data_IF_323511742125
#
_entry.id   IF_323511742125
#
_cell.length_a   1.000
_cell.length_b   1.000
_cell.length_c   1.000
_cell.angle_alpha   90.00
_cell.angle_beta   90.00
_cell.angle_gamma   90.00
#
_symmetry.space_group_name_H-M   'P 1'
#
loop_
_entity.id
_entity.type
_entity.pdbx_description
1 polymer ?
#
# COMPACT_ATOMS: atom_id res chain seq x y z
N UNK A 1 12.98 26.87 52.00
CA UNK A 1 13.92 26.51 53.01
C UNK A 1 13.91 25.35 53.76
N UNK A 2 14.48 24.87 53.32
CA UNK A 2 16.33 24.73 52.79
C UNK A 2 16.53 23.27 52.72
N UNK A 3 17.74 23.04 51.70
CA UNK A 3 17.50 21.50 51.07
C UNK A 3 18.26 20.50 51.44
N UNK A 4 18.69 19.77 51.06
CA UNK A 4 20.05 18.49 50.27
C UNK A 4 19.08 17.05 49.73
N UNK A 5 20.09 17.06 48.31
CA UNK A 5 21.31 16.45 47.79
C UNK A 5 21.69 15.12 48.53
N UNK A 6 21.73 14.23 47.40
CA UNK A 6 22.72 13.79 46.15
C UNK A 6 22.55 12.30 45.63
N UNK A 7 22.52 12.34 44.55
CA UNK A 7 23.46 11.59 43.50
C UNK A 7 23.30 10.14 44.07
N UNK A 8 23.26 9.11 43.27
CA UNK A 8 24.85 8.44 42.75
C UNK A 8 24.23 7.81 41.04
N UNK A 9 24.87 7.93 40.24
CA UNK A 9 24.83 7.06 38.80
C UNK A 9 25.87 5.92 39.06
N UNK A 10 25.33 4.64 38.62
CA UNK A 10 26.17 3.75 38.07
C UNK A 10 25.67 3.48 36.33
N UNK A 11 26.65 3.25 36.09
CA UNK A 11 26.74 2.54 34.37
C UNK A 11 27.40 1.12 34.45
N UNK A 12 27.15 0.24 33.17
CA UNK A 12 27.33 -1.36 33.35
C UNK A 12 28.87 -1.77 32.87
N UNK A 13 28.87 -3.20 32.68
CA UNK A 13 29.28 -3.58 31.92
C UNK A 13 29.01 -5.14 31.14
N UNK A 14 28.57 -5.52 30.23
CA UNK A 14 28.70 -7.12 30.10
C UNK A 14 27.83 -7.30 28.28
N UNK A 15 28.78 -7.19 27.42
CA UNK A 15 29.57 -8.00 26.98
C UNK A 15 29.71 -9.40 26.90
N UNK A 16 29.14 -9.80 25.44
CA UNK A 16 29.28 -11.48 25.21
C UNK A 16 29.16 -11.45 23.47
N UNK A 17 30.39 -11.54 23.15
CA UNK A 17 30.90 -11.90 21.84
C UNK A 17 30.16 -13.37 21.12
N UNK A 18 29.78 -13.55 20.41
CA UNK A 18 29.98 -14.51 19.73
C UNK A 18 29.85 -14.83 18.23
N UNK A 19 31.10 -15.56 17.34
CA UNK A 19 31.90 -15.93 16.32
C UNK A 19 30.86 -15.85 14.78
N UNK A 20 31.84 -15.63 14.04
CA UNK A 20 31.56 -15.96 12.67
C UNK A 20 31.61 -17.80 12.50
N UNK A 21 30.99 -18.11 11.37
CA UNK A 21 31.49 -19.39 10.55
C UNK A 21 30.18 -19.21 9.66
N UNK A 22 29.86 -19.47 8.17
CA UNK A 22 31.12 -19.51 7.40
C UNK A 22 30.15 -20.02 5.77
N UNK A 23 30.51 -19.59 4.93
CA UNK A 23 30.14 -19.33 3.75
C UNK A 23 30.74 -20.91 2.93
N UNK A 24 30.37 -22.00 2.50
CA UNK A 24 31.21 -22.46 1.30
C UNK A 24 30.57 -21.88 -0.43
N UNK A 25 31.27 -21.37 -0.96
CA UNK A 25 31.30 -21.45 -2.43
C UNK A 25 31.18 -22.46 -3.23
N UNK A 26 31.13 -23.27 -3.93
CA UNK A 26 31.14 -24.30 -5.11
C UNK A 26 30.86 -23.86 -6.30
N UNK A 27 31.53 -23.81 -7.44
CA UNK A 27 31.39 -23.74 -8.56
C UNK A 27 32.71 -25.01 -9.05
N UNK A 28 32.93 -25.47 -10.34
CA UNK A 28 31.86 -26.05 -11.21
C UNK A 28 32.52 -27.27 -11.95
N UNK A 29 31.80 -28.46 -12.11
CA UNK A 29 32.41 -28.82 -13.65
C UNK A 29 31.34 -28.91 -14.62
N UNK A 30 31.16 -29.07 -15.78
CA UNK A 30 32.32 -29.66 -16.98
C UNK A 30 31.86 -31.00 -17.30
N UNK A 31 30.74 -31.01 -18.22
CA UNK A 31 30.66 -31.66 -19.10
C UNK A 31 29.91 -31.57 -20.33
N UNK A 32 30.62 -32.14 -22.05
CA UNK A 32 30.19 -31.76 -22.58
C UNK A 32 28.81 -32.34 -23.48
N UNK A 33 28.60 -32.32 -24.84
CA UNK A 33 27.14 -32.75 -25.77
C UNK A 33 27.63 -34.03 -26.34
N UNK A 34 26.72 -34.48 -26.60
CA UNK A 34 26.24 -36.03 -27.14
C UNK A 34 24.89 -35.72 -28.15
N UNK A 35 24.55 -35.40 -29.27
CA UNK A 35 25.13 -36.42 -30.39
C UNK A 35 24.29 -37.12 -31.17
N UNK A 36 23.60 -36.44 -32.44
CA UNK A 36 22.61 -37.47 -33.28
C UNK A 36 23.59 -37.82 -33.66
N UNK A 37 22.82 -39.48 -34.30
CA UNK A 37 22.71 -39.82 -35.61
C UNK A 37 21.78 -41.03 -35.56
N UNK A 38 20.85 -40.68 -36.81
CA UNK A 38 20.62 -41.63 -37.80
C UNK A 38 19.42 -41.42 -38.55
N UNK A 39 19.32 -40.90 -40.03
CA UNK A 39 18.38 -41.27 -40.65
C UNK A 39 17.95 -42.48 -41.48
N UNK A 40 16.95 -43.39 -42.01
CA UNK A 40 16.31 -42.59 -43.00
C UNK A 40 15.20 -43.75 -43.52
N UNK A 41 14.28 -43.78 -44.68
CA UNK A 41 13.70 -42.75 -45.41
C UNK A 41 12.50 -43.34 -45.95
N UNK A 42 11.82 -42.40 -46.93
CA UNK A 42 10.61 -42.75 -47.52
C UNK A 42 9.42 -42.80 -47.58
N UNK A 43 8.10 -42.39 -47.95
CA UNK A 43 6.97 -42.09 -48.65
C UNK A 43 6.30 -40.68 -49.51
N UNK A 44 6.57 -40.33 -51.03
CA UNK A 44 5.32 -39.43 -51.11
C UNK A 44 4.32 -39.80 -51.05
N UNK A 45 3.09 -38.78 -51.18
CA UNK A 45 1.91 -39.13 -51.61
C UNK A 45 1.31 -37.94 -52.25
N UNK A 46 1.00 -37.51 -53.08
CA UNK A 46 -0.18 -37.03 -53.32
C UNK A 46 -1.08 -35.60 -53.11
N UNK A 47 -0.79 -34.59 -53.46
CA UNK A 47 -1.61 -33.00 -53.88
C UNK A 47 -3.17 -33.98 -54.41
N UNK A 48 -4.49 -33.29 -53.97
CA UNK A 48 -5.41 -33.12 -54.54
C UNK A 48 -5.77 -31.35 -54.60
N UNK A 49 -5.80 -31.09 -56.10
CA UNK A 49 -5.72 -29.61 -56.64
C UNK A 49 -7.66 -29.84 -56.22
N UNK A 50 -8.13 -28.31 -56.43
CA UNK A 50 -9.65 -27.83 -56.59
C UNK A 50 -10.46 -27.91 -55.89
N UNK A 51 -11.28 -27.13 -55.12
CA UNK A 51 -12.16 -26.20 -55.63
C UNK A 51 -12.65 -24.65 -54.75
N UNK A 52 -12.50 -23.63 -55.02
CA UNK A 52 -13.03 -22.00 -54.77
C UNK A 52 -14.56 -22.53 -55.33
N UNK A 53 -15.47 -22.33 -53.88
CA UNK A 53 -16.40 -21.65 -54.22
C UNK A 53 -16.67 -19.90 -53.99
N UNK A 54 -17.08 -19.35 -55.44
CA UNK A 54 -17.67 -18.08 -55.23
C UNK A 54 -19.03 -17.75 -54.64
N UNK A 55 -19.00 -16.36 -54.16
CA UNK A 55 -19.60 -14.99 -53.72
C UNK A 55 -20.88 -15.96 -52.80
N UNK A 56 -21.13 -15.05 -51.94
CA UNK A 56 -22.35 -14.19 -51.57
C UNK A 56 -21.78 -13.22 -50.60
N UNK A 57 -21.83 -12.22 -50.65
CA UNK A 57 -22.28 -11.09 -49.52
C UNK A 57 -23.69 -10.90 -49.19
N UNK A 58 -23.54 -11.18 -48.00
CA UNK A 58 -25.06 -10.57 -47.37
C UNK A 58 -24.94 -9.25 -46.67
N UNK A 59 -25.18 -8.56 -47.54
CA UNK A 59 -25.62 -6.67 -46.57
C UNK A 59 -26.35 -7.29 -46.06
N UNK A 60 -26.19 -6.65 -44.49
CA UNK A 60 -26.75 -7.13 -43.27
C UNK A 60 -26.16 -5.46 -42.83
N UNK A 61 -27.54 -4.74 -42.77
CA UNK A 61 -27.34 -2.89 -42.08
C UNK A 61 -26.42 -2.64 -40.83
N UNK A 62 -25.71 -2.21 -40.56
CA UNK A 62 -24.96 -1.65 -39.53
C UNK A 62 -26.55 -1.19 -38.40
N UNK A 63 -26.43 -1.96 -37.74
CA UNK A 63 -27.22 -1.30 -36.30
C UNK A 63 -26.56 -0.17 -36.18
N UNK A 64 -27.44 1.44 -36.03
CA UNK A 64 -27.30 2.16 -35.29
C UNK A 64 -26.95 1.68 -33.76
N UNK A 65 -26.41 1.15 -33.14
CA UNK A 65 -26.18 1.25 -31.82
C UNK A 65 -26.00 2.83 -31.71
N UNK A 66 -26.43 2.97 -31.17
CA UNK A 66 -26.83 4.26 -29.83
C UNK A 66 -25.97 4.30 -28.79
N UNK A 67 -24.79 4.04 -28.70
CA UNK A 67 -24.23 4.45 -27.71
C UNK A 67 -24.97 4.70 -26.37
N UNK A 68 -25.47 3.52 -25.15
CA UNK A 68 -25.80 4.52 -24.04
C UNK A 68 -24.68 5.55 -23.71
N UNK A 69 -24.37 6.53 -23.31
CA UNK A 69 -23.77 7.62 -22.35
C UNK A 69 -23.82 6.68 -21.43
N UNK A 70 -23.58 6.01 -21.21
CA UNK A 70 -23.56 5.18 -19.25
C UNK A 70 -22.14 6.03 -18.81
N UNK A 71 -22.62 7.37 -18.64
CA UNK A 71 -21.97 7.90 -17.04
C UNK A 71 -21.65 7.02 -16.77
N UNK A 72 -20.80 6.62 -16.30
CA UNK A 72 -20.76 6.30 -14.74
C UNK A 72 -21.46 6.57 -13.73
N UNK A 73 -22.69 6.01 -12.96
CA UNK A 73 -23.21 6.63 -11.53
C UNK A 73 -21.78 7.01 -11.08
N UNK A 74 -21.60 8.51 -10.68
CA UNK A 74 -20.68 8.90 -9.97
C UNK A 74 -20.55 8.39 -8.44
N UNK A 75 -20.00 7.02 -8.07
CA UNK A 75 -20.54 6.12 -7.42
C UNK A 75 -20.08 7.69 -5.98
N UNK A 76 -20.95 7.65 -5.14
CA UNK A 76 -20.29 8.93 -3.92
C UNK A 76 -19.04 8.92 -3.72
N UNK A 77 -18.35 9.92 -3.54
CA UNK A 77 -16.78 10.03 -3.03
C UNK A 77 -17.10 9.67 -1.60
N UNK A 78 -15.80 9.41 -0.64
CA UNK A 78 -15.69 9.98 0.37
C UNK A 78 -15.23 11.82 0.21
N UNK A 79 -15.87 11.76 1.79
CA UNK A 79 -15.57 13.38 2.22
C UNK A 79 -14.48 13.47 3.33
N UNK A 80 -13.27 14.54 3.08
CA UNK A 80 -12.59 15.26 4.08
C UNK A 80 -13.35 16.47 4.55
N UNK A 81 -13.83 16.42 6.13
CA UNK A 81 -14.59 17.15 6.72
C UNK A 81 -13.51 17.96 7.59
N UNK A 82 -13.79 18.88 8.79
CA UNK A 82 -13.19 19.23 10.09
C UNK A 82 -13.08 18.47 10.87
N UNK A 83 -11.28 17.83 11.09
CA UNK A 83 -11.22 17.15 12.27
C UNK A 83 -9.87 17.79 12.85
N UNK A 84 -9.59 17.27 13.95
CA UNK A 84 -8.63 17.72 14.92
C UNK A 84 -6.64 17.68 14.00
N UNK A 85 -7.00 17.11 12.63
CA UNK A 85 -5.95 17.28 12.02
C UNK A 85 -6.45 17.77 10.89
N UNK A 86 -5.56 18.57 10.26
CA UNK A 86 -6.25 19.28 8.50
C UNK A 86 -5.50 18.05 7.21
N UNK A 87 -6.02 16.89 7.12
CA UNK A 87 -5.68 15.82 6.55
C UNK A 87 -5.07 16.53 4.81
N UNK A 88 -5.59 17.99 4.33
CA UNK A 88 -5.30 18.11 3.16
C UNK A 88 -3.70 18.48 3.57
N UNK A 89 -3.56 19.27 4.49
CA UNK A 89 -2.18 19.44 4.67
C UNK A 89 -1.16 19.07 4.45
N UNK A 90 -1.44 17.58 5.04
CA UNK A 90 -0.45 16.86 5.05
C UNK A 90 -0.25 15.29 4.14
N UNK A 91 -1.33 15.38 3.11
CA UNK A 91 -1.26 14.63 2.31
C UNK A 91 -0.48 15.21 0.83
N UNK A 92 0.53 14.79 0.28
CA UNK A 92 1.01 14.93 -0.55
C UNK A 92 2.04 15.77 -0.82
N UNK A 93 2.61 16.52 0.60
CA UNK A 93 3.15 17.57 0.82
C UNK A 93 4.73 17.33 0.98
N UNK A 94 6.01 17.68 1.17
CA UNK A 94 7.53 17.58 1.25
C UNK A 94 7.54 17.15 3.25
N UNK A 95 8.30 16.44 4.06
CA UNK A 95 8.03 16.47 4.96
C UNK A 95 8.87 17.47 5.57
N UNK A 96 9.19 18.80 5.51
CA UNK A 96 8.89 20.01 5.82
C UNK A 96 7.87 20.59 6.34
N UNK A 97 7.19 20.58 5.31
CA UNK A 97 5.87 21.05 5.49
C UNK A 97 4.78 20.24 6.56
N UNK A 98 4.47 19.03 6.36
CA UNK A 98 3.99 18.31 6.69
C UNK A 98 4.43 18.05 8.94
N UNK A 99 5.76 18.31 8.93
CA UNK A 99 6.42 18.38 10.10
C UNK A 99 6.10 20.03 10.66
N UNK A 100 5.38 21.06 10.06
CA UNK A 100 5.39 22.19 10.38
C UNK A 100 3.82 22.25 10.77
N UNK A 101 3.02 21.40 10.64
CA UNK A 101 1.76 21.18 11.08
C UNK A 101 1.42 20.12 12.46
N UNK A 102 2.62 18.91 12.79
CA UNK A 102 3.04 18.50 13.26
C UNK A 102 3.95 18.79 14.37
N UNK A 103 3.37 17.95 15.85
CA UNK A 103 4.81 18.19 16.58
C UNK A 103 6.01 17.18 16.70
N UNK A 104 7.00 16.86 17.64
CA UNK A 104 8.35 16.94 17.39
C UNK A 104 7.71 15.21 17.05
N UNK A 105 9.34 14.64 16.40
CA UNK A 105 9.13 13.33 16.16
C UNK A 105 8.81 12.53 17.10
N UNK A 106 8.57 11.40 17.45
CA UNK A 106 8.22 10.74 18.69
C UNK A 106 9.16 9.16 18.26
N UNK A 107 10.54 9.31 17.72
CA UNK A 107 11.58 8.42 17.23
C UNK A 107 12.37 8.80 16.24
N UNK A 108 13.12 7.45 15.94
CA UNK A 108 13.95 7.70 14.76
C UNK A 108 13.39 7.22 13.25
N UNK A 109 12.18 6.76 13.11
CA UNK A 109 11.07 6.47 11.51
C UNK A 109 12.19 5.06 11.54
N UNK A 110 11.81 5.18 10.47
CA UNK A 110 12.35 3.47 9.15
C UNK A 110 12.44 4.19 8.09
N UNK A 111 13.73 3.88 7.30
CA UNK A 111 13.67 4.07 5.67
C UNK A 111 14.17 2.72 5.18
N UNK A 112 13.98 2.02 3.83
CA UNK A 112 13.62 1.48 3.13
C UNK A 112 14.06 2.23 1.65
N UNK A 113 14.14 1.27 0.34
CA UNK A 113 14.80 1.48 -0.71
C UNK A 113 13.73 0.99 -1.89
N UNK A 114 12.47 0.56 -1.44
CA UNK A 114 10.97 0.16 -1.86
C UNK A 114 9.89 0.57 -1.49
N UNK A 115 8.84 0.83 -2.40
CA UNK A 115 7.81 0.71 -1.74
C UNK A 115 6.60 -0.09 -2.46
N UNK A 116 5.12 -0.15 -2.17
CA UNK A 116 3.86 -0.70 -2.34
C UNK A 116 3.12 -0.31 -3.11
N UNK A 117 2.52 -0.21 -4.23
CA UNK A 117 1.10 0.18 -4.31
C UNK A 117 0.22 -1.11 -4.49
N UNK A 118 -1.15 -1.27 -4.36
CA UNK A 118 -2.27 -2.07 -4.47
C UNK A 118 -3.03 -2.21 -5.64
N UNK A 119 -3.21 -1.09 -6.47
CA UNK A 119 -3.76 -1.07 -7.42
C UNK A 119 -3.11 -1.00 -8.85
N UNK A 120 -3.26 -1.31 -10.27
CA UNK A 120 -4.64 -2.20 -10.23
C UNK A 120 -4.44 -3.60 -9.39
N UNK A 121 -3.00 -4.32 -9.19
CA UNK A 121 -2.70 -5.01 -8.24
C UNK A 121 -1.52 -4.92 -7.06
N UNK A 122 -0.99 -5.88 -5.99
CA UNK A 122 0.23 -5.41 -5.16
C UNK A 122 1.39 -5.76 -6.69
N UNK A 123 1.78 -4.36 -6.40
CA UNK A 123 3.24 -3.95 -6.82
C UNK A 123 4.18 -3.69 -6.18
N UNK A 124 5.84 -4.19 -6.19
CA UNK A 124 6.63 -3.52 -5.38
C UNK A 124 7.25 -2.64 -6.42
N UNK A 125 7.88 -1.54 -6.45
CA UNK A 125 9.42 -0.64 -6.93
C UNK A 125 9.55 0.17 -6.16
N UNK A 126 10.93 0.49 -6.98
CA UNK A 126 12.07 0.81 -6.34
C UNK A 126 11.60 2.42 -5.88
N UNK A 127 11.63 2.93 -4.83
CA UNK A 127 11.53 4.06 -4.13
C UNK A 127 12.59 4.49 -2.74
N UNK A 128 11.94 6.03 -2.62
CA UNK A 128 12.64 6.19 -1.14
C UNK A 128 11.59 6.12 -0.53
N UNK A 129 11.75 5.11 0.79
CA UNK A 129 10.72 4.85 1.43
C UNK A 129 11.30 5.25 2.80
N UNK A 130 10.17 5.93 3.77
CA UNK A 130 10.12 7.04 4.77
C UNK A 130 9.30 6.56 6.12
N UNK A 131 9.12 5.89 7.00
CA UNK A 131 8.18 6.23 7.65
C UNK A 131 8.58 6.83 9.03
N UNK A 132 7.91 7.96 9.31
CA UNK A 132 8.40 8.73 10.79
C UNK A 132 6.87 8.73 11.51
N UNK A 133 6.79 8.68 13.04
CA UNK A 133 6.05 8.99 13.83
C UNK A 133 5.95 10.20 14.53
N UNK A 134 5.13 11.04 14.47
CA UNK A 134 4.93 12.26 15.13
C UNK A 134 4.19 12.51 16.80
N UNK A 135 4.24 13.57 17.53
CA UNK A 135 3.36 13.73 18.14
C UNK A 135 2.54 14.71 17.69
N UNK A 136 1.33 14.55 18.21
CA UNK A 136 0.44 15.54 18.20
C UNK A 136 -0.31 17.18 18.92
N UNK A 137 -0.19 17.96 18.17
CA UNK A 137 -0.25 19.23 18.53
C UNK A 137 -1.55 19.85 19.41
N UNK A 138 -2.82 18.81 18.64
CA UNK A 138 -4.01 19.01 19.11
C UNK A 138 -4.37 18.58 20.24
N UNK A 139 -3.77 17.57 20.42
CA UNK A 139 -3.67 16.15 22.06
C UNK A 139 -4.67 14.88 22.11
N UNK A 140 -5.25 15.14 20.57
CA UNK A 140 -6.55 14.20 19.95
C UNK A 140 -6.10 12.68 19.29
N UNK A 141 -4.75 12.66 19.59
CA UNK A 141 -4.19 11.02 19.16
C UNK A 141 -2.59 10.76 19.91
N UNK A 142 -2.26 10.04 20.18
CA UNK A 142 -1.20 9.12 21.11
C UNK A 142 0.23 9.73 19.84
N UNK A 143 -0.41 9.17 18.45
CA UNK A 143 0.78 9.61 17.73
C UNK A 143 -0.24 9.59 16.33
N UNK A 144 0.82 10.56 15.27
CA UNK A 144 0.86 10.79 13.52
C UNK A 144 1.73 9.81 13.13
N UNK A 145 1.65 8.47 11.90
CA UNK A 145 2.72 8.16 11.56
C UNK A 145 2.34 8.50 10.25
N UNK A 146 3.37 9.03 9.28
CA UNK A 146 3.59 9.16 7.87
C UNK A 146 4.46 8.21 7.19
N UNK A 147 3.84 8.18 6.17
CA UNK A 147 5.15 7.13 4.89
C UNK A 147 4.94 8.17 4.01
N UNK A 148 6.59 8.44 3.82
CA UNK A 148 7.00 8.96 2.76
C UNK A 148 7.28 8.53 1.53
N UNK A 149 7.09 8.70 0.40
CA UNK A 149 7.35 7.78 -0.92
C UNK A 149 8.13 9.18 -1.59
N UNK A 150 9.66 8.97 -2.09
CA UNK A 150 10.22 10.11 -3.07
C UNK A 150 10.20 11.09 -2.23
N UNK A 151 10.26 11.62 -1.04
CA UNK A 151 10.10 12.44 -0.19
C UNK A 151 8.81 13.77 -0.53
N UNK A 152 7.48 12.86 -0.66
CA UNK A 152 6.32 13.36 -0.24
C UNK A 152 5.13 12.36 0.73
N UNK A 153 4.76 13.19 1.55
CA UNK A 153 3.70 11.90 2.08
C UNK A 153 2.76 11.29 1.28
N UNK A 154 2.14 9.85 1.51
CA UNK A 154 1.84 9.18 0.61
C UNK A 154 1.01 8.12 1.77
N UNK A 155 0.80 8.28 2.97
CA UNK A 155 0.48 7.83 4.10
C UNK A 155 0.01 8.68 5.39
N UNK A 156 -1.29 8.64 5.68
CA UNK A 156 -1.34 9.45 7.37
C UNK A 156 -1.75 8.35 7.86
N UNK A 157 -1.42 7.87 9.36
CA UNK A 157 -1.58 6.80 10.26
C UNK A 157 -2.24 7.83 11.68
N UNK A 158 -3.80 8.02 11.70
CA UNK A 158 -3.79 8.31 13.21
C UNK A 158 -3.84 7.46 14.58
N UNK A 159 -3.35 7.24 15.22
CA UNK A 159 -2.90 6.26 16.36
C UNK A 159 -3.13 7.07 17.93
N UNK A 160 -4.29 5.74 18.30
CA UNK A 160 -4.90 5.97 19.52
C UNK A 160 -5.47 7.09 19.57
N UNK A 161 -6.88 7.48 19.00
CA UNK A 161 -7.65 8.79 19.56
C UNK A 161 -7.95 8.79 21.28
N UNK A 162 -7.25 10.21 21.69
CA UNK A 162 -7.24 9.80 23.24
C UNK A 162 -8.58 10.61 23.94
N UNK A 163 -9.69 11.07 23.24
CA UNK A 163 -11.09 11.80 23.46
C UNK A 163 -11.81 11.34 22.75
N UNK A 164 -11.55 9.84 22.41
CA UNK A 164 -12.72 8.82 21.43
C UNK A 164 -13.41 7.96 22.96
N UNK A 165 -14.82 8.52 22.69
CA UNK A 165 -15.75 7.59 23.44
C UNK A 165 -16.76 6.64 23.14
N UNK A 166 -17.11 5.91 24.13
CA UNK A 166 -18.52 4.66 23.56
C UNK A 166 -17.15 3.53 22.57
N UNK A 167 -18.01 2.47 22.18
CA UNK A 167 -17.31 1.19 21.54
C UNK A 167 -16.77 1.74 20.33
N UNK A 168 -15.58 0.85 19.79
CA UNK A 168 -14.86 1.44 18.71
C UNK A 168 -15.85 0.35 17.23
N UNK A 169 -16.15 1.76 17.20
CA UNK A 169 -16.97 1.48 15.73
C UNK A 169 -16.13 1.93 14.36
N UNK A 170 -16.22 1.53 13.53
CA UNK A 170 -15.32 1.63 12.36
C UNK A 170 -15.64 3.29 11.48
N UNK A 171 -17.11 3.64 12.05
CA UNK A 171 -17.53 4.86 11.11
C UNK A 171 -17.40 5.72 12.32
N UNK A 172 -17.15 5.77 13.91
CA UNK A 172 -17.06 6.30 14.52
C UNK A 172 -15.63 7.08 14.39
N UNK A 173 -14.48 5.73 14.38
CA UNK A 173 -13.37 5.98 14.14
C UNK A 173 -13.08 7.10 13.30
N UNK A 174 -13.67 7.23 11.93
CA UNK A 174 -13.56 8.14 10.55
C UNK A 174 -14.01 9.29 11.04
N UNK A 175 -15.18 9.34 11.49
CA UNK A 175 -15.40 10.70 11.98
C UNK A 175 -14.97 11.52 12.76
N UNK A 176 -13.70 11.07 13.50
CA UNK A 176 -12.84 11.34 14.66
C UNK A 176 -11.85 12.10 14.06
N UNK A 177 -11.82 11.72 12.73
CA UNK A 177 -10.32 11.89 12.16
C UNK A 177 -10.77 13.01 10.88
N UNK A 178 -12.13 13.43 11.00
CA UNK A 178 -12.68 14.26 10.20
C UNK A 178 -12.82 13.60 8.84
N UNK A 179 -13.23 12.28 8.34
CA UNK A 179 -14.02 11.41 7.39
C UNK A 179 -14.79 10.98 7.69
N UNK A 180 -15.66 11.16 6.22
CA UNK A 180 -16.93 10.08 5.60
C UNK A 180 -16.75 9.50 4.53
N UNK A 181 -16.70 8.10 4.86
CA UNK A 181 -16.80 7.44 3.55
C UNK A 181 -18.10 6.66 3.08
N UNK A 182 -18.41 6.78 1.68
CA UNK A 182 -20.02 5.82 1.51
C UNK A 182 -19.53 4.07 1.32
N UNK A 183 -20.18 3.55 1.39
CA UNK A 183 -20.59 1.95 1.28
C UNK A 183 -19.83 1.13 2.68
N UNK A 184 -20.01 0.36 2.57
CA UNK A 184 -19.83 -0.50 3.85
C UNK A 184 -18.21 -0.94 3.36
N UNK A 185 -17.24 -1.26 4.64
CA UNK A 185 -16.12 -1.84 4.25
C UNK A 185 -15.88 -2.84 4.18
N UNK A 186 -15.03 -3.64 4.19
CA UNK A 186 -14.27 -5.48 4.04
C UNK A 186 -13.90 -5.40 4.90
N UNK A 187 -14.66 -6.36 6.15
CA UNK A 187 -14.16 -6.09 7.43
C UNK A 187 -13.36 -7.79 7.17
N UNK A 188 -12.24 -7.69 8.02
CA UNK A 188 -11.17 -9.12 8.52
C UNK A 188 -10.54 -9.23 9.51
N UNK A 189 -10.70 -10.07 10.51
CA UNK A 189 -10.16 -10.47 11.49
C UNK A 189 -8.82 -11.35 11.54
N UNK A 190 -7.86 -10.20 11.76
CA UNK A 190 -6.27 -11.11 11.15
C UNK A 190 -6.22 -11.92 12.91
N UNK A 191 -6.58 -11.60 13.67
CA UNK A 191 -6.38 -12.22 15.22
C UNK A 191 -7.53 -12.08 16.22
N UNK A 192 -7.59 -12.93 17.58
CA UNK A 192 -8.73 -13.16 17.82
C UNK A 192 -9.30 -11.87 18.84
N UNK A 193 -8.70 -10.58 18.78
CA UNK A 193 -8.74 -9.71 19.29
C UNK A 193 -8.83 -8.57 18.44
N UNK A 194 -8.20 -8.54 17.06
CA UNK A 194 -8.04 -7.46 15.89
C UNK A 194 -8.65 -7.86 14.76
N UNK A 195 -9.64 -6.71 14.39
CA UNK A 195 -10.31 -6.21 13.57
C UNK A 195 -9.87 -5.05 12.56
N UNK A 196 -10.24 -5.52 11.18
CA UNK A 196 -9.75 -4.25 10.38
C UNK A 196 -10.89 -4.01 9.56
N UNK A 197 -11.06 -2.95 9.32
CA UNK A 197 -12.19 -2.33 8.32
C UNK A 197 -11.63 -1.97 7.14
N UNK A 198 -11.51 -2.23 5.66
CA UNK A 198 -11.02 -1.48 4.72
C UNK A 198 -11.68 -0.87 3.80
N UNK A 199 -11.72 0.09 3.53
CA UNK A 199 -12.79 1.01 1.59
C UNK A 199 -11.18 0.89 1.30
N UNK A 200 -11.04 -0.08 0.11
CA UNK A 200 -10.27 0.28 -0.96
C UNK A 200 -11.16 0.91 -2.13
N UNK A 201 -10.17 1.29 -3.10
CA UNK A 201 -10.84 2.23 -4.45
C UNK A 201 -12.35 1.79 -5.04
N UNK A 202 -13.06 0.76 -4.96
CA UNK A 202 -13.92 -0.09 -5.97
C UNK A 202 -14.79 -0.24 -4.50
N UNK A 203 -14.77 0.19 -3.63
CA UNK A 203 -15.71 0.19 -1.91
C UNK A 203 -16.04 1.70 -1.99
N UNK A 204 -14.91 2.69 -1.67
CA UNK A 204 -15.30 3.33 -1.63
C UNK A 204 -13.94 4.57 -1.93
N UNK A 205 -14.54 5.69 -2.51
CA UNK A 205 -13.29 6.54 -3.38
C UNK A 205 -13.19 7.87 -2.37
N UNK A 206 -11.77 7.75 -2.12
CA UNK A 206 -11.45 9.11 -1.21
C UNK A 206 -10.55 10.03 -1.99
N UNK A 207 -11.02 11.04 -2.53
CA UNK A 207 -10.11 11.78 -3.55
C UNK A 207 -9.55 13.25 -2.17
N UNK A 208 -7.90 12.99 -2.22
CA UNK A 208 -7.39 14.49 -1.81
C UNK A 208 -6.64 15.11 -2.50
N UNK A 209 -7.12 16.16 -2.77
CA UNK A 209 -5.43 16.73 -3.27
C UNK A 209 -5.83 16.39 -5.51
N UNK A 210 -7.08 15.63 -5.94
CA UNK A 210 -6.86 14.77 -7.03
C UNK A 210 -6.37 14.15 -6.94
N UNK A 211 -5.84 13.65 -5.61
CA UNK A 211 -5.44 11.48 -5.68
C UNK A 211 -5.97 11.41 -5.04
N UNK A 212 -6.05 9.83 -5.41
CA UNK A 212 -6.99 8.39 -4.74
C UNK A 212 -6.07 7.91 -3.99
N UNK A 213 -7.33 7.73 -2.52
CA UNK A 213 -6.71 6.76 -1.34
C UNK A 213 -7.79 5.74 -1.16
N UNK A 214 -7.34 4.52 -0.19
CA UNK A 214 -7.65 4.30 0.28
C UNK A 214 -7.44 3.89 2.17
N UNK A 215 -8.76 3.87 2.37
CA UNK A 215 -9.14 3.82 3.79
C UNK A 215 -9.05 2.68 4.41
N UNK A 216 -7.95 2.56 5.95
CA UNK A 216 -8.26 1.54 6.58
C UNK A 216 -8.64 1.66 8.34
N UNK A 217 -9.80 1.10 9.02
CA UNK A 217 -9.70 1.57 10.01
C UNK A 217 -8.73 -0.13 11.20
N UNK A 218 -8.15 0.08 11.60
CA UNK A 218 -7.67 -1.34 12.54
C UNK A 218 -7.77 -0.98 14.14
N UNK A 219 -8.36 -1.91 14.64
CA UNK A 219 -8.57 -2.01 16.75
C UNK A 219 -7.96 -3.43 16.77
N UNK A 220 -7.61 -3.70 18.26
CA UNK A 220 -7.48 -4.46 18.99
C UNK A 220 -8.39 -4.08 20.27
N UNK A 221 -9.03 -5.28 20.48
CA UNK A 221 -10.39 -5.40 21.23
C UNK A 221 -10.99 -3.93 20.92
N UNK A 222 -12.34 -3.60 22.00
CA UNK A 222 -12.62 -2.42 22.39
C UNK A 222 -12.15 -1.48 22.69
N UNK A 223 -10.80 -0.76 22.19
CA UNK A 223 -9.84 -0.29 22.53
C UNK A 223 -9.57 1.18 21.81
N UNK A 224 -10.19 2.02 22.00
CA UNK A 224 -9.67 3.52 21.41
C UNK A 224 -7.84 3.89 20.96
N UNK A 225 -7.13 3.65 22.44
CA UNK A 225 -5.86 3.12 22.44
C UNK A 225 -5.24 2.45 21.80
N UNK A 226 -5.80 2.12 21.36
CA UNK A 226 -4.93 0.41 20.35
C UNK A 226 -5.78 0.77 18.80
N UNK A 227 -6.58 1.39 18.49
CA UNK A 227 -7.40 2.32 17.23
C UNK A 227 -6.60 2.81 16.22
N UNK A 228 -6.27 2.45 15.41
CA UNK A 228 -5.63 3.23 14.29
C UNK A 228 -6.49 3.35 12.42
N UNK A 229 -6.29 5.00 12.24
CA UNK A 229 -6.81 5.22 10.91
C UNK A 229 -5.92 5.62 9.64
N UNK A 230 -5.98 4.60 8.86
CA UNK A 230 -4.93 5.20 7.69
C UNK A 230 -5.36 5.69 6.25
N UNK A 231 -5.03 6.52 5.84
CA UNK A 231 -5.20 7.06 4.52
C UNK A 231 -3.65 6.71 3.79
N UNK A 232 -4.08 5.41 3.13
CA UNK A 232 -3.13 5.17 2.12
C UNK A 232 -2.94 5.64 1.00
N UNK A 233 -1.81 6.08 0.02
CA UNK A 233 -2.35 6.88 -1.53
C UNK A 233 -2.58 5.12 -2.05
N UNK A 234 -3.02 5.47 -2.96
CA UNK A 234 -3.58 4.28 -4.01
C UNK A 234 -4.18 4.92 -5.07
N UNK A 235 -3.35 5.80 -5.79
CA UNK A 235 -3.32 5.83 -7.33
C UNK A 235 -2.79 4.72 -8.50
N UNK A 236 -3.28 4.17 -9.14
CA UNK A 236 -1.98 3.50 -10.19
C UNK A 236 -0.64 4.14 -9.92
N UNK A 237 0.09 3.12 -10.41
CA UNK A 237 1.54 3.67 -10.77
C UNK A 237 1.75 4.67 -11.88
N UNK A 238 2.54 5.60 -11.75
CA UNK A 238 2.88 6.51 -12.82
C UNK A 238 3.82 5.74 -13.96
N UNK A 239 4.07 6.17 -15.39
CA UNK A 239 5.21 5.80 -15.98
C UNK A 239 7.01 5.24 -15.39
N UNK A 240 7.46 6.41 -14.90
CA UNK A 240 8.63 6.74 -13.90
C UNK A 240 8.31 5.65 -12.78
N UNK A 241 7.51 5.51 -12.07
CA UNK A 241 7.18 4.40 -11.10
C UNK A 241 7.49 2.92 -11.81
N UNK A 242 5.93 3.10 -13.03
CA UNK A 242 6.14 1.40 -13.77
C UNK A 242 7.65 1.69 -14.03
N UNK A 243 8.44 2.11 -14.48
CA UNK A 243 10.28 1.62 -14.72
C UNK A 243 11.03 1.36 -14.50
N UNK A 244 10.34 1.23 -12.58
CA UNK A 244 11.25 0.65 -11.46
C UNK A 244 10.74 -0.42 -10.53
N UNK A 245 9.67 -0.93 -11.26
CA UNK A 245 8.62 -2.37 -10.31
C UNK A 245 10.06 -3.59 -10.46
N UNK A 246 10.04 -3.91 -9.11
CA UNK A 246 11.28 -4.57 -8.88
C UNK A 246 10.46 -5.98 -9.53
N UNK A 247 11.30 -7.00 -9.63
CA UNK A 247 11.17 -8.19 -10.44
C UNK A 247 10.24 -9.57 -9.41
N UNK A 248 9.07 -9.72 -9.46
CA UNK A 248 8.59 -10.52 -8.56
C UNK A 248 9.76 -11.97 -8.63
N UNK A 249 10.18 -12.12 -6.89
CA UNK A 249 10.37 -13.42 -6.90
C UNK A 249 10.00 -14.64 -6.94
N UNK A 250 10.45 -15.59 -7.61
CA UNK A 250 9.73 -16.78 -8.38
C UNK A 250 9.41 -17.53 -7.16
N UNK A 251 8.26 -17.92 -7.06
CA UNK A 251 7.33 -18.71 -5.87
C UNK A 251 8.74 -20.22 -5.57
N UNK A 252 9.39 -20.35 -4.56
CA UNK A 252 9.90 -22.08 -5.09
C UNK A 252 8.96 -22.85 -4.52
N UNK A 253 9.19 -23.88 -5.57
CA UNK A 253 8.31 -24.77 -5.95
C UNK A 253 8.62 -25.93 -5.61
#
# INVERSE_FOLDING_TARGET
MTPRARSLAILPPLLVAWLALGCPRGEPTGGKPLGDPRGKPIADAKTPDAKTPDATTPDAKTPDAKTPDAKPPSEPLGRVLEGPLPIAKLLGKPPAEVQAELADPLGKGMARNSCVRFVPERVWFACKFALQRYGDKSGAYKAIGIEYEDGKATAIAFEGPTRAEGPVEPRAALAYVGLELPGEPELTAPGPDAQVWSWFNGRARLLVDGRQYRVVVSSVGDDWARTKVEIVLNDPLTEQERARVLPTQPTPG
#
